data_IF_317657200237
#
_entry.id   IF_317657200237
#
_cell.length_a   1.000
_cell.length_b   1.000
_cell.length_c   1.000
_cell.angle_alpha   90.00
_cell.angle_beta   90.00
_cell.angle_gamma   90.00
#
_symmetry.space_group_name_H-M   'P 1'
#
loop_
_entity.id
_entity.type
_entity.pdbx_description
1 polymer ?
#
# COMPACT_ATOMS: atom_id res chain seq x y z
N UNK A 1 -22.82 -21.83 -26.65
CA UNK A 1 -23.08 -20.81 -25.99
C UNK A 1 -22.40 -20.38 -25.06
N UNK A 2 -20.80 -19.68 -25.34
CA UNK A 2 -20.38 -19.52 -23.44
C UNK A 2 -20.69 -17.86 -23.19
N UNK A 3 -21.00 -18.02 -21.81
CA UNK A 3 -21.26 -16.78 -20.84
C UNK A 3 -20.23 -15.45 -21.01
N UNK A 4 -20.56 -14.92 -21.62
CA UNK A 4 -19.40 -13.68 -21.83
C UNK A 4 -19.40 -12.89 -20.27
N UNK A 5 -18.73 -13.43 -19.47
CA UNK A 5 -18.52 -12.64 -18.39
C UNK A 5 -17.73 -11.42 -18.65
N UNK A 6 -18.33 -10.52 -18.02
CA UNK A 6 -18.19 -9.03 -18.33
C UNK A 6 -17.95 -8.53 -16.31
N UNK A 7 -16.82 -8.04 -16.43
CA UNK A 7 -16.83 -7.71 -15.51
C UNK A 7 -16.99 -5.80 -15.61
N UNK A 8 -17.26 -5.49 -14.71
CA UNK A 8 -17.39 -3.95 -14.47
C UNK A 8 -17.26 -3.39 -13.49
N UNK A 9 -16.55 -2.23 -13.02
CA UNK A 9 -15.49 -1.86 -12.27
C UNK A 9 -16.22 -0.60 -11.89
N UNK A 10 -16.41 -0.69 -10.50
CA UNK A 10 -17.37 0.43 -9.74
C UNK A 10 -16.38 1.98 -9.78
N UNK A 11 -17.16 2.90 -11.11
CA UNK A 11 -16.41 4.02 -11.25
C UNK A 11 -16.89 4.92 -9.89
N UNK A 12 -15.82 5.71 -9.64
CA UNK A 12 -15.88 6.82 -8.05
C UNK A 12 -16.51 6.01 -6.78
N UNK A 13 -16.25 4.73 -6.42
CA UNK A 13 -16.26 4.26 -5.69
C UNK A 13 -15.58 5.15 -4.01
N UNK A 14 -16.29 5.41 -3.08
CA UNK A 14 -15.74 6.70 -2.07
C UNK A 14 -14.53 5.75 -1.23
N UNK A 15 -13.41 6.57 -1.70
CA UNK A 15 -12.40 5.84 -1.01
C UNK A 15 -12.50 6.61 0.59
N UNK A 16 -12.66 5.79 1.63
CA UNK A 16 -12.45 5.62 2.97
C UNK A 16 -10.65 5.45 3.54
N UNK A 17 -10.88 6.20 4.11
CA UNK A 17 -9.40 6.22 5.12
C UNK A 17 -9.22 4.47 5.88
N UNK A 18 -8.23 3.62 5.07
CA UNK A 18 -8.53 2.16 4.97
C UNK A 18 -7.17 1.78 6.66
N UNK A 19 -6.11 2.75 7.05
CA UNK A 19 -5.34 2.59 7.84
C UNK A 19 -4.90 4.10 8.41
N UNK A 20 -4.37 4.14 9.69
CA UNK A 20 -3.86 5.42 10.42
C UNK A 20 -2.67 5.09 11.21
N UNK A 21 -1.51 6.51 11.27
CA UNK A 21 -0.49 5.95 11.88
C UNK A 21 0.05 7.08 12.50
N UNK A 22 0.46 6.88 13.75
CA UNK A 22 1.61 8.37 14.21
C UNK A 22 2.76 8.21 14.21
N UNK A 23 3.85 8.91 13.36
CA UNK A 23 5.43 8.63 13.86
C UNK A 23 5.60 9.37 15.04
N UNK A 24 7.05 8.52 15.29
CA UNK A 24 7.94 9.96 16.66
C UNK A 24 8.07 11.30 16.40
N UNK A 25 8.05 11.49 14.99
CA UNK A 25 8.32 13.17 14.59
C UNK A 25 7.07 13.72 14.26
N UNK A 26 6.03 13.13 14.89
CA UNK A 26 4.80 14.01 14.84
C UNK A 26 4.23 14.13 13.66
N UNK A 27 4.17 13.26 12.54
CA UNK A 27 3.72 13.18 11.57
C UNK A 27 2.71 12.15 11.81
N UNK A 28 1.50 12.42 11.05
CA UNK A 28 0.43 11.24 10.88
C UNK A 28 0.09 10.79 9.12
N UNK A 29 0.28 9.57 9.20
CA UNK A 29 0.43 8.93 8.03
C UNK A 29 -1.30 8.44 7.71
N UNK A 30 -2.39 8.71 6.65
CA UNK A 30 -3.61 7.94 6.66
C UNK A 30 -3.56 7.51 5.16
N UNK A 31 -3.54 6.36 5.19
CA UNK A 31 -4.02 5.41 4.28
C UNK A 31 -5.72 5.61 3.62
N UNK A 32 -5.66 6.14 2.26
CA UNK A 32 -6.95 5.79 1.53
C UNK A 32 -6.86 4.93 0.22
N UNK A 33 -7.17 3.97 0.26
CA UNK A 33 -7.11 3.45 -1.21
C UNK A 33 -6.08 3.63 -1.77
N UNK A 34 -5.35 3.87 -2.81
CA UNK A 34 -4.18 4.47 -3.46
C UNK A 34 -3.26 5.26 -3.24
N UNK A 35 -3.45 5.87 -2.24
CA UNK A 35 -2.95 6.95 -1.55
C UNK A 35 -2.52 7.25 -0.17
N UNK A 36 -1.58 7.48 0.30
CA UNK A 36 -1.49 7.80 1.64
C UNK A 36 -0.78 9.47 1.98
N UNK A 37 -1.91 9.82 2.29
CA UNK A 37 -1.25 11.41 2.76
C UNK A 37 -0.67 11.35 4.21
N UNK A 38 0.29 12.21 4.17
CA UNK A 38 1.05 12.67 5.10
C UNK A 38 0.80 13.58 5.86
N UNK A 39 0.65 13.75 7.32
CA UNK A 39 -0.36 14.83 7.97
C UNK A 39 1.15 15.55 9.03
N UNK A 40 1.03 16.91 8.98
CA UNK A 40 1.96 17.45 10.20
C UNK A 40 0.53 17.98 11.32
N UNK A 41 0.33 17.54 12.30
CA UNK A 41 -1.26 18.33 13.11
C UNK A 41 -0.70 20.06 13.34
N UNK A 42 0.86 20.33 13.40
CA UNK A 42 1.24 21.53 13.77
C UNK A 42 1.45 22.46 12.38
N UNK A 43 1.17 22.11 11.42
CA UNK A 43 1.22 22.76 9.96
C UNK A 43 -0.30 23.00 9.80
N UNK A 44 -0.56 23.59 9.02
CA UNK A 44 -2.06 24.59 8.73
C UNK A 44 -1.98 24.36 7.55
N UNK A 45 -0.76 24.13 6.97
CA UNK A 45 -0.89 24.49 5.29
C UNK A 45 -1.41 23.43 4.39
N UNK A 46 -1.91 22.13 4.80
CA UNK A 46 -2.41 21.17 3.85
C UNK A 46 -1.21 20.09 4.58
N UNK A 47 -1.29 18.65 3.36
CA UNK A 47 -0.62 17.82 3.71
C UNK A 47 1.11 18.29 3.65
N UNK A 48 1.58 17.68 3.98
CA UNK A 48 3.30 17.69 4.24
C UNK A 48 3.89 16.78 3.22
N UNK A 49 2.90 15.32 2.74
CA UNK A 49 3.29 14.86 1.82
C UNK A 49 2.57 13.61 1.44
N UNK A 50 2.37 13.40 0.14
CA UNK A 50 1.54 12.40 -0.39
C UNK A 50 2.62 11.32 -0.63
N UNK A 51 1.93 9.93 -0.99
CA UNK A 51 2.44 8.65 -1.42
C UNK A 51 1.08 8.47 -2.20
N UNK A 52 1.53 8.03 -3.67
CA UNK A 52 1.01 7.28 -4.98
C UNK A 52 1.26 5.65 -4.85
N UNK A 53 0.82 4.90 -4.67
CA UNK A 53 0.75 3.46 -4.49
C UNK A 53 0.17 3.32 -6.13
N UNK A 54 1.47 2.35 -7.15
CA UNK A 54 1.47 2.52 -8.46
C UNK A 54 0.51 0.96 -8.68
N UNK A 55 -0.07 1.01 -9.51
CA UNK A 55 -0.38 -0.65 -10.06
C UNK A 55 0.84 -1.86 -10.45
N UNK A 56 0.85 -3.09 -9.96
CA UNK A 56 1.82 -4.14 -10.48
C UNK A 56 1.51 -4.89 -10.54
N UNK A 57 2.08 -5.78 -10.87
CA UNK A 57 1.92 -7.34 -11.53
C UNK A 57 1.82 -7.78 -10.33
N UNK A 58 0.08 -8.64 -10.05
CA UNK A 58 0.13 -9.31 -8.92
C UNK A 58 0.71 -10.73 -8.60
N UNK A 59 1.08 -10.79 -7.50
CA UNK A 59 1.75 -11.98 -7.28
C UNK A 59 1.27 -13.19 -7.53
N UNK A 60 1.98 -14.33 -8.37
CA UNK A 60 1.18 -15.21 -8.91
C UNK A 60 0.63 -16.44 -7.95
N UNK A 61 0.57 -16.09 -7.12
CA UNK A 61 -0.22 -17.11 -6.20
C UNK A 61 -1.81 -16.77 -6.20
N UNK A 62 -2.04 -18.08 -6.67
CA UNK A 62 -3.95 -18.50 -7.41
C UNK A 62 -4.53 -17.60 -8.30
N UNK A 63 -2.98 -17.72 -9.47
CA UNK A 63 -3.52 -16.71 -10.54
C UNK A 63 -4.12 -17.97 -10.80
N UNK A 64 -5.67 -17.98 -11.82
CA UNK A 64 -5.77 -19.12 -12.87
C UNK A 64 -5.89 -18.44 -14.29
N UNK A 65 -4.69 -19.19 -15.21
CA UNK A 65 -5.02 -18.22 -16.36
C UNK A 65 -6.43 -18.22 -17.10
N UNK A 66 -6.85 -17.49 -17.92
CA UNK A 66 -8.06 -17.17 -18.41
C UNK A 66 -8.06 -18.00 -19.52
N UNK A 67 -7.35 -19.02 -19.94
CA UNK A 67 -7.59 -20.36 -20.75
C UNK A 67 -8.04 -21.33 -19.96
N UNK A 68 -7.47 -21.79 -18.85
CA UNK A 68 -8.25 -22.32 -17.36
C UNK A 68 -10.00 -22.27 -16.96
N UNK A 69 -10.13 -21.04 -17.35
CA UNK A 69 -11.75 -20.36 -17.01
C UNK A 69 -12.71 -20.75 -17.59
N UNK A 70 -12.26 -21.38 -19.15
CA UNK A 70 -13.25 -21.84 -20.03
C UNK A 70 -13.60 -23.53 -19.16
N UNK A 71 -13.15 -24.30 -19.10
CA UNK A 71 -13.20 -25.63 -18.20
C UNK A 71 -14.23 -26.07 -18.35
N UNK A 72 -15.17 -26.82 -18.18
CA UNK A 72 -16.48 -27.06 -17.90
C UNK A 72 -16.51 -27.41 -16.54
N UNK A 73 -15.22 -28.19 -15.78
CA UNK A 73 -15.25 -28.68 -14.45
C UNK A 73 -15.29 -27.07 -13.42
N UNK A 74 -15.13 -25.99 -13.52
CA UNK A 74 -14.90 -24.50 -12.72
C UNK A 74 -16.71 -24.11 -12.59
N UNK A 75 -16.83 -23.50 -11.37
CA UNK A 75 -18.03 -23.13 -11.01
C UNK A 75 -18.28 -21.39 -11.49
N UNK A 76 -19.12 -21.37 -12.04
CA UNK A 76 -20.31 -20.14 -12.77
C UNK A 76 -19.73 -18.95 -12.14
N UNK A 77 -19.05 -18.73 -11.08
CA UNK A 77 -18.71 -17.74 -9.87
C UNK A 77 -17.36 -17.53 -10.17
N UNK A 78 -16.58 -16.81 -10.63
CA UNK A 78 -15.08 -16.57 -10.45
C UNK A 78 -15.13 -15.25 -9.69
N UNK A 79 -14.34 -15.48 -8.65
CA UNK A 79 -13.87 -14.01 -8.01
C UNK A 79 -12.69 -13.50 -8.79
N UNK A 80 -12.84 -11.98 -9.38
CA UNK A 80 -11.40 -11.68 -9.57
C UNK A 80 -10.85 -10.83 -8.38
N UNK A 81 -10.27 -10.58 -8.28
CA UNK A 81 -9.14 -9.56 -7.16
C UNK A 81 -9.39 -8.42 -8.08
N UNK A 82 -9.44 -7.71 -7.11
CA UNK A 82 -9.04 -6.03 -7.67
C UNK A 82 -8.06 -5.63 -7.49
N UNK A 83 -7.91 -4.84 -8.58
CA UNK A 83 -6.64 -4.80 -9.16
C UNK A 83 -5.85 -3.21 -8.81
N UNK A 84 -6.70 -2.45 -8.25
CA UNK A 84 -6.66 -1.20 -7.70
C UNK A 84 -5.66 -1.34 -6.96
N UNK A 85 -4.15 -0.75 -6.57
CA UNK A 85 -3.26 -0.93 -5.95
C UNK A 85 -3.88 0.15 -4.54
N UNK A 86 -3.96 -0.87 -3.54
CA UNK A 86 -4.45 -0.11 -1.93
C UNK A 86 -3.56 -0.38 -1.01
N UNK A 87 -3.53 0.21 -0.11
CA UNK A 87 -2.50 0.11 1.00
C UNK A 87 -3.39 -0.31 2.40
N UNK A 88 -2.99 -2.00 2.80
CA UNK A 88 -3.56 -2.89 3.72
C UNK A 88 -3.26 -2.50 5.37
N UNK A 89 -2.26 -1.55 5.03
CA UNK A 89 -1.15 -1.36 6.22
C UNK A 89 -0.18 -0.65 6.19
N UNK A 90 -0.06 0.72 7.34
CA UNK A 90 0.92 1.54 7.25
C UNK A 90 1.46 1.86 9.28
N UNK A 91 2.72 1.38 8.64
CA UNK A 91 3.76 1.55 10.25
C UNK A 91 4.87 2.50 9.97
N UNK A 92 4.97 3.15 10.78
CA UNK A 92 6.49 4.23 10.76
C UNK A 92 7.35 3.18 11.77
N UNK A 93 8.61 3.31 11.10
CA UNK A 93 9.90 3.11 11.99
C UNK A 93 10.17 3.90 13.11
N UNK A 94 11.41 3.35 14.16
CA UNK A 94 11.52 4.17 14.73
C UNK A 94 12.28 5.38 14.26
N UNK A 95 12.71 6.63 15.23
CA UNK A 95 13.47 7.85 14.96
C UNK A 95 15.11 7.55 14.36
N UNK A 96 15.82 8.01 13.98
CA UNK A 96 17.12 7.37 13.57
C UNK A 96 17.16 7.16 12.05
N UNK A 97 16.39 6.23 11.37
CA UNK A 97 16.58 5.42 10.17
C UNK A 97 16.27 5.75 9.02
N UNK A 98 15.46 7.16 8.87
CA UNK A 98 16.03 8.20 8.07
C UNK A 98 16.87 9.04 7.89
N UNK A 99 17.30 9.71 6.57
CA UNK A 99 18.35 11.05 6.46
C UNK A 99 17.79 11.90 7.32
N UNK A 100 18.55 12.71 7.83
CA UNK A 100 18.31 13.74 9.23
C UNK A 100 17.87 12.79 10.63
N UNK A 101 17.97 11.68 10.71
CA UNK A 101 17.77 11.06 11.70
C UNK A 101 16.26 10.30 12.33
N UNK A 102 15.38 11.22 11.31
CA UNK A 102 14.13 10.70 11.06
C UNK A 102 13.24 9.38 11.21
N UNK A 103 11.68 9.32 11.14
CA UNK A 103 11.38 7.90 10.62
C UNK A 103 11.37 7.63 9.21
N UNK A 104 10.98 6.07 8.80
CA UNK A 104 10.62 6.07 7.68
C UNK A 104 9.47 5.65 7.74
N UNK A 105 8.61 5.61 6.68
CA UNK A 105 7.32 4.82 6.33
C UNK A 105 6.96 3.47 5.49
N UNK A 106 6.75 2.58 6.31
CA UNK A 106 6.38 1.27 5.33
C UNK A 106 5.19 0.91 5.31
N UNK A 107 4.63 1.04 4.29
CA UNK A 107 3.03 0.75 3.04
C UNK A 107 3.10 -0.38 2.61
N UNK A 108 2.40 -1.53 3.31
CA UNK A 108 1.62 -2.76 3.27
C UNK A 108 0.78 -2.89 1.93
N UNK A 109 1.48 -3.15 0.43
CA UNK A 109 -0.07 -2.93 -0.44
C UNK A 109 -1.28 -4.66 -0.48
N UNK A 110 -2.46 -4.67 -1.03
CA UNK A 110 -3.37 -5.75 -1.27
C UNK A 110 -2.48 -7.08 -2.04
N UNK A 111 -2.25 -6.49 -3.10
CA UNK A 111 -0.96 -7.39 -3.90
C UNK A 111 0.40 -8.11 -3.21
N UNK A 112 0.41 -7.79 -1.76
CA UNK A 112 1.31 -8.36 -0.89
C UNK A 112 2.95 -8.01 -1.01
N UNK A 113 3.30 -6.73 -1.48
CA UNK A 113 3.90 -6.01 -1.08
C UNK A 113 4.18 -4.91 0.17
N UNK A 114 5.49 -4.56 0.50
CA UNK A 114 6.08 -3.64 1.06
C UNK A 114 6.96 -2.64 0.87
N UNK A 115 5.97 -1.18 0.39
CA UNK A 115 6.71 -0.11 -0.12
C UNK A 115 7.19 0.63 1.17
N UNK A 116 8.94 0.77 0.97
CA UNK A 116 9.36 1.33 2.20
C UNK A 116 9.90 3.23 1.30
N UNK A 117 9.38 3.92 2.23
CA UNK A 117 9.59 5.71 1.83
C UNK A 117 9.83 5.98 2.90
N UNK A 118 10.93 7.39 2.79
CA UNK A 118 11.34 8.20 3.65
C UNK A 118 11.18 9.77 2.89
N UNK A 119 10.92 10.61 4.10
CA UNK A 119 10.82 11.92 3.85
C UNK A 119 11.51 12.64 2.40
N UNK A 120 11.29 13.43 1.58
CA UNK A 120 12.14 14.40 1.44
C UNK A 120 12.98 14.71 1.32
N UNK A 121 14.03 15.26 0.26
CA UNK A 121 16.10 15.72 0.61
C UNK A 121 15.32 17.54 1.16
N UNK A 122 14.09 17.83 0.35
CA UNK A 122 13.79 18.83 0.11
C UNK A 122 12.78 19.08 1.12
N UNK A 123 12.71 20.45 1.74
CA UNK A 123 11.78 21.13 2.48
C UNK A 123 10.37 21.37 1.95
N UNK A 124 10.64 21.96 0.34
CA UNK A 124 9.76 22.32 -0.74
C UNK A 124 8.94 20.95 -1.36
N UNK A 125 9.78 19.66 -1.46
CA UNK A 125 9.27 18.69 -2.14
C UNK A 125 7.98 17.69 -1.23
N UNK A 126 6.77 17.34 -1.48
CA UNK A 126 5.94 16.70 -0.97
C UNK A 126 5.63 15.19 -1.22
N UNK A 127 6.57 14.83 -2.02
CA UNK A 127 6.84 13.45 -2.77
C UNK A 127 7.57 12.91 -1.64
N UNK A 128 7.30 11.42 -1.00
CA UNK A 128 7.96 10.34 -0.43
C UNK A 128 8.96 9.63 -0.93
N UNK A 129 9.75 9.37 -1.27
CA UNK A 129 10.67 9.18 -1.74
C UNK A 129 10.54 7.39 -1.44
N UNK A 130 10.58 6.65 -2.84
CA UNK A 130 10.42 5.05 -2.11
C UNK A 130 11.73 4.72 -2.46
N UNK A 131 12.26 3.91 -1.46
CA UNK A 131 13.72 3.70 -1.17
C UNK A 131 13.62 1.68 -1.90
N UNK A 132 13.16 1.30 -1.69
CA UNK A 132 13.26 -0.53 -1.56
C UNK A 132 11.42 -0.61 -1.44
N UNK A 133 11.37 -2.16 -2.36
CA UNK A 133 9.98 -2.95 -1.77
C UNK A 133 11.01 -4.32 -1.31
N UNK A 134 9.84 -4.33 -0.62
CA UNK A 134 10.14 -6.19 -0.30
C UNK A 134 8.64 -6.83 -0.06
N UNK A 135 8.80 -8.16 -0.97
CA UNK A 135 7.73 -9.13 -1.24
C UNK A 135 7.52 -10.06 -0.40
N UNK A 136 6.21 -10.04 0.19
CA UNK A 136 5.63 -10.49 1.59
C UNK A 136 5.52 -12.44 0.71
N UNK A 137 6.37 -13.53 0.85
CA UNK A 137 6.07 -14.60 0.58
C UNK A 137 5.58 -15.47 1.60
N UNK A 138 5.03 -15.73 1.89
CA UNK A 138 4.51 -16.79 3.70
C UNK A 138 5.71 -16.52 4.65
N UNK A 139 5.66 -15.75 5.50
CA UNK A 139 6.02 -15.77 7.16
C UNK A 139 7.17 -15.15 7.03
N UNK A 140 7.12 -14.53 8.67
CA UNK A 140 8.29 -14.27 9.17
C UNK A 140 8.19 -11.60 9.21
N UNK A 141 7.93 -11.38 9.61
CA UNK A 141 7.91 -10.60 10.67
C UNK A 141 7.68 -10.59 11.83
N UNK A 142 8.54 -11.38 12.36
CA UNK A 142 8.95 -11.10 13.61
C UNK A 142 10.28 -10.86 14.01
N UNK A 143 10.48 -9.27 14.10
CA UNK A 143 12.08 -9.07 14.61
C UNK A 143 11.39 -7.63 14.77
N UNK A 144 10.69 -7.74 15.92
CA UNK A 144 11.10 -6.53 17.11
C UNK A 144 12.32 -6.83 17.74
N UNK A 145 12.93 -6.23 18.19
CA UNK A 145 14.14 -6.48 19.20
C UNK A 145 13.46 -5.25 20.12
N UNK A 146 12.56 -6.10 20.92
CA UNK A 146 11.97 -5.74 22.24
C UNK A 146 13.53 -5.95 23.21
N UNK A 147 13.95 -4.30 23.34
CA UNK A 147 15.87 -4.14 23.95
C UNK A 147 15.01 -3.63 24.99
N UNK A 148 14.58 -3.61 26.58
CA UNK A 148 15.09 -2.95 27.03
C UNK A 148 15.05 -1.29 27.64
#
# INVERSE_FOLDING_TARGET
MAPHYQATTLIASPSYPDAITWSSDNLVAVASGHIVTILNPAALDGPRGLVVLRPRDPFPIGVVSREDLFEPSLVPTSLARDTEPCARSVSWSQQGFAPNSGCLLAVCTVDGHVNLYRPPVSEFCDDWVKITIWVIVSFIFINLPQVC
#
